data_IF_319491045197
#
_entry.id   IF_319491045197
#
_cell.length_a   1.000
_cell.length_b   1.000
_cell.length_c   1.000
_cell.angle_alpha   90.00
_cell.angle_beta   90.00
_cell.angle_gamma   90.00
#
_symmetry.space_group_name_H-M   'P 1'
#
loop_
_entity.id
_entity.type
_entity.pdbx_description
1 polymer ?
#
# COMPACT_ATOMS: atom_id res chain seq x y z
N UNK A 1 -23.19 -5.77 13.51
CA UNK A 1 -22.90 -5.43 11.76
C UNK A 1 -22.17 -4.52 11.24
N UNK A 2 -22.79 -3.24 11.11
CA UNK A 2 -22.06 -2.22 10.79
C UNK A 2 -20.24 -1.83 11.79
N UNK A 3 -20.83 -1.86 13.38
CA UNK A 3 -19.97 -1.60 14.05
C UNK A 3 -18.58 -3.03 13.80
N UNK A 4 -19.05 -4.21 14.07
CA UNK A 4 -17.94 -5.24 13.70
C UNK A 4 -17.14 -5.10 12.42
N UNK A 5 -18.00 -4.80 11.28
CA UNK A 5 -17.28 -4.43 10.35
C UNK A 5 -16.08 -3.14 10.49
N UNK A 6 -16.17 -2.36 11.20
CA UNK A 6 -15.40 -0.78 11.49
C UNK A 6 -14.10 -1.60 12.00
N UNK A 7 -14.53 -2.03 12.86
CA UNK A 7 -13.69 -2.28 14.15
C UNK A 7 -12.69 -3.64 13.22
N UNK A 8 -12.62 -4.44 12.67
CA UNK A 8 -12.18 -4.93 11.47
C UNK A 8 -11.52 -4.18 10.79
N UNK A 9 -11.96 -3.23 10.20
CA UNK A 9 -11.38 -2.28 9.07
C UNK A 9 -10.14 -1.13 10.18
N UNK A 10 -10.41 -0.79 11.29
CA UNK A 10 -9.53 -0.67 12.41
C UNK A 10 -8.38 -1.34 12.91
N UNK A 11 -8.71 -2.57 13.13
CA UNK A 11 -7.66 -3.57 13.62
C UNK A 11 -6.51 -4.03 12.08
N UNK A 12 -7.33 -3.83 10.89
CA UNK A 12 -6.95 -4.28 9.64
C UNK A 12 -5.67 -2.91 9.67
N UNK A 13 -6.46 -1.68 8.94
CA UNK A 13 -5.43 -0.27 9.63
C UNK A 13 -4.39 -0.01 10.55
N UNK A 14 -4.23 -0.58 11.73
CA UNK A 14 -3.24 -0.70 12.36
C UNK A 14 -2.66 -1.41 12.37
N UNK A 15 -2.30 -2.45 11.94
CA UNK A 15 -1.69 -3.86 11.36
C UNK A 15 -0.89 -3.26 9.95
N UNK A 16 -1.65 -2.23 9.49
CA UNK A 16 -1.40 -1.78 8.22
C UNK A 16 0.06 -1.07 8.45
N UNK A 17 -0.81 0.11 9.58
CA UNK A 17 0.21 1.55 9.94
C UNK A 17 1.66 0.32 10.47
N UNK A 18 1.24 -0.64 11.39
CA UNK A 18 2.62 -0.74 12.38
C UNK A 18 3.94 -1.17 11.29
N UNK A 19 3.53 -2.16 10.14
CA UNK A 19 4.25 -2.23 9.00
C UNK A 19 4.90 -1.67 8.33
N UNK A 20 4.08 -0.56 7.83
CA UNK A 20 4.65 0.66 7.19
C UNK A 20 5.46 1.25 7.64
N UNK A 21 5.05 1.71 8.98
CA UNK A 21 6.07 2.56 9.85
C UNK A 21 7.45 1.40 10.29
N UNK A 22 7.56 0.14 10.36
CA UNK A 22 8.63 -0.65 10.30
C UNK A 22 9.57 -0.45 9.09
N UNK A 23 8.69 -0.86 8.25
CA UNK A 23 9.44 -0.75 6.71
C UNK A 23 10.20 0.70 6.90
N UNK A 24 9.68 1.90 6.78
CA UNK A 24 9.55 2.99 6.90
C UNK A 24 11.25 3.28 7.32
N UNK A 25 11.48 2.76 8.35
CA UNK A 25 12.48 2.54 9.47
C UNK A 25 13.28 1.82 8.91
N UNK A 26 13.09 1.01 8.48
CA UNK A 26 13.77 -0.06 7.83
C UNK A 26 14.50 0.61 6.52
N UNK A 27 13.99 1.03 6.18
CA UNK A 27 14.43 1.74 4.45
C UNK A 27 15.34 2.95 4.67
N UNK A 28 14.73 3.63 6.15
CA UNK A 28 15.79 5.08 5.86
C UNK A 28 17.16 4.61 6.53
N UNK A 29 17.49 3.09 7.38
CA UNK A 29 18.26 2.53 7.44
C UNK A 29 19.30 1.83 6.72
N UNK A 30 18.60 1.34 5.56
CA UNK A 30 19.32 0.53 4.17
C UNK A 30 19.84 1.85 3.63
N UNK A 31 18.89 2.96 3.08
CA UNK A 31 19.53 3.56 2.60
C UNK A 31 20.66 4.77 2.98
N UNK A 32 20.47 4.75 3.89
CA UNK A 32 21.65 5.13 5.35
C UNK A 32 23.39 4.63 5.27
N UNK A 33 23.07 3.17 5.24
CA UNK A 33 23.82 2.28 4.89
C UNK A 33 24.40 2.60 3.51
N UNK A 34 23.35 2.24 2.49
CA UNK A 34 23.75 2.43 0.90
C UNK A 34 24.73 3.95 0.84
N UNK A 35 24.02 5.07 1.51
CA UNK A 35 25.05 6.25 1.38
C UNK A 35 26.15 6.52 1.49
N UNK A 36 26.52 5.97 2.69
CA UNK A 36 27.68 6.13 3.31
C UNK A 36 28.69 5.04 2.55
N UNK A 37 28.12 3.96 2.10
CA UNK A 37 29.05 3.01 1.14
C UNK A 37 29.34 4.00 0.16
N UNK A 38 28.74 4.65 -0.36
CA UNK A 38 29.59 5.81 -1.62
C UNK A 38 30.59 6.49 -0.82
N UNK A 39 30.34 7.09 0.36
CA UNK A 39 31.23 7.84 0.98
C UNK A 39 32.82 7.16 1.18
N UNK A 40 32.22 6.22 1.74
CA UNK A 40 33.59 4.59 2.21
C UNK A 40 33.80 3.68 1.32
N UNK A 41 34.32 3.22 0.52
CA UNK A 41 34.18 2.38 -0.53
C UNK A 41 34.91 1.14 0.16
N UNK A 42 35.96 1.58 0.86
CA UNK A 42 35.98 0.11 1.82
C UNK A 42 35.00 -0.59 2.78
N UNK A 43 33.87 -0.31 2.89
CA UNK A 43 32.62 -0.86 3.26
C UNK A 43 31.97 -1.92 2.38
N UNK A 44 31.97 -1.55 1.00
CA UNK A 44 31.48 -2.40 -0.15
C UNK A 44 32.41 -3.78 -0.49
N UNK A 45 33.55 -3.04 0.05
CA UNK A 45 35.11 -4.47 0.12
C UNK A 45 35.08 -5.81 0.72
N UNK A 46 34.51 -6.80 0.10
CA UNK A 46 34.18 -8.01 0.23
C UNK A 46 32.14 -8.08 0.57
N UNK A 47 32.19 -9.02 0.85
CA UNK A 47 30.46 -9.26 1.28
C UNK A 47 29.68 -8.72 2.69
N UNK A 48 30.30 -7.99 2.71
CA UNK A 48 30.39 -6.76 4.03
C UNK A 48 28.82 -6.42 4.23
N UNK A 49 28.47 -6.26 2.98
CA UNK A 49 26.82 -5.81 3.06
C UNK A 49 25.77 -6.07 2.89
N UNK A 50 26.08 -7.84 2.35
CA UNK A 50 25.11 -8.88 2.51
C UNK A 50 24.36 -9.42 3.96
N UNK A 51 24.87 -9.20 4.84
CA UNK A 51 24.03 -9.76 5.78
C UNK A 51 22.31 -8.38 6.24
N UNK A 52 23.23 -7.07 5.75
CA UNK A 52 22.12 -5.91 5.35
C UNK A 52 21.05 -6.55 4.96
N UNK A 53 21.62 -6.40 3.63
CA UNK A 53 20.17 -7.06 2.95
C UNK A 53 19.82 -7.87 2.77
N UNK A 54 20.16 -9.28 3.77
CA UNK A 54 19.39 -10.22 4.18
C UNK A 54 18.63 -9.88 5.31
N UNK A 55 19.04 -9.42 6.70
CA UNK A 55 18.25 -8.77 7.45
C UNK A 55 16.84 -7.90 6.76
N UNK A 56 17.15 -7.23 6.01
CA UNK A 56 16.57 -6.42 5.39
C UNK A 56 15.02 -7.14 4.52
N UNK A 57 15.51 -7.90 4.00
CA UNK A 57 15.02 -9.07 2.85
C UNK A 57 13.81 -9.52 4.12
N UNK A 58 14.60 -10.11 5.09
CA UNK A 58 13.55 -11.10 6.04
C UNK A 58 13.03 -10.20 7.03
N UNK A 59 12.84 -8.73 7.39
CA UNK A 59 12.15 -7.84 8.26
C UNK A 59 10.90 -7.69 6.78
N UNK A 60 11.43 -7.64 5.54
CA UNK A 60 10.17 -7.07 4.67
C UNK A 60 9.26 -8.49 4.77
N UNK A 61 9.92 -10.04 4.23
CA UNK A 61 8.96 -11.01 4.34
C UNK A 61 8.41 -10.80 5.59
N UNK A 62 9.07 -10.78 6.68
CA UNK A 62 8.36 -10.96 7.93
C UNK A 62 7.17 -10.45 8.26
N UNK A 63 7.51 -8.86 8.27
CA UNK A 63 6.31 -8.38 8.19
C UNK A 63 5.11 -8.31 7.01
N UNK A 64 5.39 -9.39 5.92
CA UNK A 64 4.25 -9.31 5.31
C UNK A 64 3.56 -10.49 5.57
N UNK A 65 4.85 -11.75 5.82
CA UNK A 65 3.72 -12.90 6.77
C UNK A 65 3.31 -12.76 7.67
N UNK A 66 3.45 -12.05 8.70
CA UNK A 66 2.27 -11.62 10.08
C UNK A 66 1.08 -10.60 9.20
N UNK A 67 1.42 -9.53 8.71
CA UNK A 67 0.61 -9.08 7.89
C UNK A 67 -0.83 -10.31 7.16
N UNK A 68 -0.14 -10.84 6.47
CA UNK A 68 -1.00 -11.92 5.80
C UNK A 68 -1.77 -13.24 7.25
N UNK A 69 -0.83 -13.57 8.47
CA UNK A 69 -1.56 -14.98 8.75
C UNK A 69 -2.38 -13.46 9.91
N UNK A 70 -2.37 -12.22 10.03
CA UNK A 70 -3.44 -11.78 10.87
C UNK A 70 -4.53 -11.34 9.91
N UNK A 71 -4.24 -11.17 8.90
CA UNK A 71 -5.49 -11.32 7.93
C UNK A 71 -6.53 -12.04 7.50
N UNK A 72 -5.17 -13.26 7.87
CA UNK A 72 -6.38 -14.84 7.64
C UNK A 72 -6.91 -15.04 8.91
N UNK A 73 -6.55 -15.01 10.00
CA UNK A 73 -7.32 -14.88 11.18
C UNK A 73 -8.65 -14.02 11.01
N UNK A 74 -8.48 -13.02 10.64
CA UNK A 74 -9.62 -11.62 10.61
C UNK A 74 -10.47 -13.05 9.84
N UNK A 75 -9.68 -13.44 8.42
CA UNK A 75 -11.17 -14.03 7.51
C UNK A 75 -12.17 -15.73 8.25
N UNK A 76 -11.35 -15.81 8.77
CA UNK A 76 -11.49 -17.29 9.18
C UNK A 76 -12.92 -16.68 10.24
N UNK A 77 -12.80 -16.11 11.18
CA UNK A 77 -13.37 -16.04 12.12
C UNK A 77 -14.93 -15.02 11.64
N UNK A 78 -14.77 -14.53 10.09
CA UNK A 78 -16.21 -14.01 9.75
C UNK A 78 -16.94 -15.29 8.86
N UNK A 79 -15.97 -15.95 8.25
CA UNK A 79 -16.45 -17.20 7.65
C UNK A 79 -17.81 -17.88 8.55
N UNK A 80 -17.35 -18.44 9.66
CA UNK A 80 -18.27 -19.32 10.65
C UNK A 80 -19.43 -18.26 11.25
N UNK A 81 -19.15 -16.38 10.91
CA UNK A 81 -20.62 -15.93 11.32
C UNK A 81 -21.74 -15.06 10.51
N UNK A 82 -21.50 -15.68 9.14
CA UNK A 82 -22.40 -14.63 8.38
C UNK A 82 -22.93 -15.44 7.62
N UNK A 83 -24.03 -15.90 7.19
CA UNK A 83 -25.08 -16.15 6.13
C UNK A 83 -25.09 -15.15 4.79
N UNK A 84 -24.29 -15.03 3.69
CA UNK A 84 -24.44 -14.10 2.83
C UNK A 84 -25.31 -13.65 2.32
N UNK A 85 -25.33 -12.53 2.71
CA UNK A 85 -26.18 -11.38 2.05
C UNK A 85 -25.26 -10.70 1.17
N UNK A 86 -25.85 -10.77 0.05
CA UNK A 86 -25.43 -10.38 -0.92
C UNK A 86 -25.82 -8.72 -1.11
N UNK A 87 -24.64 -8.22 -1.02
CA UNK A 87 -25.12 -6.72 -1.22
C UNK A 87 -24.96 -6.04 -2.51
N UNK A 88 -25.32 -5.09 -3.45
CA UNK A 88 -26.48 -4.58 -4.16
C UNK A 88 -24.96 -4.63 -5.85
N UNK A 89 -26.08 -5.74 -6.56
CA UNK A 89 -25.28 -5.62 -7.92
C UNK A 89 -25.22 -4.70 -8.72
N UNK A 90 -26.26 -3.62 -8.10
CA UNK A 90 -25.83 -2.18 -9.31
C UNK A 90 -24.97 -1.87 -9.70
N UNK A 91 -23.92 -1.28 -8.09
CA UNK A 91 -22.52 -0.89 -8.58
C UNK A 91 -21.16 -1.58 -8.35
N UNK A 92 -21.70 -2.33 -9.05
CA UNK A 92 -20.64 -4.00 -9.53
C UNK A 92 -20.18 -3.08 -11.03
N UNK A 93 -21.05 -2.69 -11.91
CA UNK A 93 -21.13 -2.08 -13.37
C UNK A 93 -19.72 -1.33 -13.75
N UNK A 94 -19.26 -0.31 -12.40
CA UNK A 94 -18.39 0.65 -12.16
C UNK A 94 -17.06 0.25 -12.20
N UNK A 95 -17.19 -1.43 -11.30
CA UNK A 95 -16.01 -1.86 -10.44
C UNK A 95 -15.31 -2.57 -11.96
N UNK A 96 -14.19 -2.54 -12.64
CA UNK A 96 -13.38 -2.92 -13.36
C UNK A 96 -12.74 -4.54 -13.13
N UNK A 97 -12.67 -5.67 -13.02
CA UNK A 97 -12.15 -6.21 -12.01
C UNK A 97 -11.49 -6.58 -10.64
N UNK A 98 -12.90 -5.55 -10.11
CA UNK A 98 -12.62 -5.45 -8.84
C UNK A 98 -11.70 -4.80 -8.21
N UNK A 99 -11.09 -3.78 -8.97
CA UNK A 99 -9.83 -3.06 -8.57
C UNK A 99 -10.10 -1.70 -8.86
N UNK A 100 -10.43 -1.77 -10.26
CA UNK A 100 -10.32 0.07 -10.95
C UNK A 100 -11.79 0.31 -11.19
N UNK A 101 -12.24 1.42 -10.22
CA UNK A 101 -13.28 2.32 -10.46
C UNK A 101 -13.42 3.41 -11.48
N UNK A 102 -14.46 3.27 -12.36
CA UNK A 102 -14.84 3.89 -13.47
C UNK A 102 -16.10 4.65 -13.77
N UNK A 103 -16.37 5.81 -12.80
CA UNK A 103 -17.52 6.06 -13.33
C UNK A 103 -17.95 7.51 -13.23
N UNK A 104 -18.15 8.06 -14.64
CA UNK A 104 -18.22 9.73 -15.12
C UNK A 104 -19.37 10.38 -13.99
N UNK A 105 -20.21 9.56 -14.10
CA UNK A 105 -21.13 10.63 -12.90
C UNK A 105 -20.90 10.73 -11.14
N UNK A 106 -20.07 10.08 -11.29
CA UNK A 106 -19.64 10.43 -9.90
C UNK A 106 -17.97 11.30 -9.81
N UNK A 107 -18.51 12.81 -8.96
CA UNK A 107 -17.48 13.87 -9.11
C UNK A 107 -16.25 13.74 -8.12
N UNK A 108 -16.37 12.58 -7.33
CA UNK A 108 -15.42 12.05 -6.57
C UNK A 108 -13.86 11.66 -7.38
N UNK A 109 -12.75 12.14 -6.41
CA UNK A 109 -11.34 11.58 -6.98
C UNK A 109 -11.19 10.57 -6.75
N UNK A 110 -11.02 10.33 -5.09
CA UNK A 110 -11.01 9.01 -4.18
C UNK A 110 -12.21 8.35 -3.56
N UNK A 111 -12.18 6.90 -4.04
CA UNK A 111 -13.42 6.08 -3.53
C UNK A 111 -12.98 5.07 -2.67
N UNK A 112 -13.67 5.15 -1.74
CA UNK A 112 -13.69 3.26 -1.13
C UNK A 112 -12.94 2.12 -1.83
N UNK A 113 -12.96 1.45 -1.55
CA UNK A 113 -12.03 0.35 -2.25
C UNK A 113 -13.35 -0.71 -2.10
N UNK A 114 -13.78 -1.35 -2.76
CA UNK A 114 -14.86 -2.32 -2.75
C UNK A 114 -14.57 -3.32 -2.15
N UNK A 115 -13.51 -3.79 -2.19
CA UNK A 115 -12.34 -5.13 -1.40
C UNK A 115 -11.27 -4.56 -0.46
N UNK A 116 -11.40 -5.22 0.92
CA UNK A 116 -9.95 -4.68 1.62
C UNK A 116 -10.47 -3.16 2.29
N UNK A 117 -9.09 -2.24 2.92
CA UNK A 117 -9.87 -1.33 3.53
C UNK A 117 -8.46 -0.23 2.42
N UNK A 118 -8.55 1.16 2.23
CA UNK A 118 -8.77 2.23 1.70
C UNK A 118 -9.33 2.18 0.91
N UNK A 119 -8.51 3.74 -0.08
CA UNK A 119 -9.60 4.05 -1.25
C UNK A 119 -8.85 3.65 -2.52
N UNK A 120 -9.18 4.10 -3.48
CA UNK A 120 -8.86 3.74 -5.13
C UNK A 120 -9.53 5.06 -5.84
N UNK A 121 -8.59 5.16 -6.79
CA UNK A 121 -9.16 6.61 -7.75
C UNK A 121 -10.25 6.10 -8.48
N UNK A 122 -10.89 7.19 -8.96
CA UNK A 122 -11.99 7.40 -10.05
C UNK A 122 -11.31 7.68 -11.46
N UNK A 123 -10.97 6.41 -12.00
CA UNK A 123 -10.27 7.02 -13.45
C UNK A 123 -11.17 7.38 -14.75
N UNK A 124 -12.66 7.59 -14.15
CA UNK A 124 -13.18 8.52 -15.49
C UNK A 124 -12.93 9.77 -14.87
N UNK A 125 -12.27 10.37 -13.43
CA UNK A 125 -12.67 11.64 -13.10
C UNK A 125 -12.01 12.19 -13.52
N UNK A 126 -11.66 13.37 -14.37
CA UNK A 126 -10.40 14.59 -15.12
C UNK A 126 -9.47 14.64 -14.09
N UNK A 127 -9.93 15.36 -12.76
CA UNK A 127 -9.25 15.80 -11.62
C UNK A 127 -8.69 14.90 -11.48
N UNK A 128 -8.71 13.93 -11.14
CA UNK A 128 -7.68 12.79 -11.10
C UNK A 128 -6.50 12.66 -11.67
N UNK A 129 -6.42 13.27 -13.11
CA UNK A 129 -5.15 13.02 -14.08
C UNK A 129 -4.48 14.12 -13.04
N UNK A 130 -4.86 15.46 -12.87
CA UNK A 130 -3.93 16.56 -12.11
C UNK A 130 -3.16 15.61 -10.84
N UNK A 131 -4.00 14.90 -9.73
CA UNK A 131 -3.41 14.33 -8.80
C UNK A 131 -1.62 13.88 -9.19
N UNK A 132 -2.15 12.41 -10.22
CA UNK A 132 -0.85 12.00 -10.79
C UNK A 132 0.30 12.58 -11.61
N UNK A 133 -0.93 13.29 -12.38
CA UNK A 133 0.26 13.67 -13.81
C UNK A 133 0.89 15.12 -12.92
N UNK A 134 0.66 15.93 -11.94
CA UNK A 134 1.03 17.70 -12.15
C UNK A 134 2.40 16.90 -10.94
N UNK A 135 2.62 16.25 -9.79
CA UNK A 135 3.80 15.41 -9.28
C UNK A 135 4.45 14.81 -10.08
N UNK A 136 4.48 13.92 -11.03
CA UNK A 136 5.00 13.68 -12.29
C UNK A 136 5.91 14.79 -13.20
N UNK A 137 5.14 15.75 -13.87
CA UNK A 137 6.08 17.29 -14.69
C UNK A 137 6.48 17.63 -13.70
N UNK A 138 6.40 17.84 -12.72
CA UNK A 138 7.41 18.48 -11.58
C UNK A 138 8.85 18.11 -11.55
N UNK A 139 8.70 16.73 -11.25
CA UNK A 139 9.54 15.88 -11.14
C UNK A 139 10.64 16.01 -12.46
N UNK A 140 10.07 16.01 -14.09
CA UNK A 140 10.35 15.68 -15.24
C UNK A 140 10.72 17.04 -15.58
N UNK A 141 10.30 18.50 -14.82
CA UNK A 141 10.99 19.37 -14.70
C UNK A 141 12.20 19.34 -14.16
N UNK A 142 12.11 19.33 -12.79
CA UNK A 142 13.73 19.39 -12.01
C UNK A 142 14.46 18.72 -12.73
N UNK A 143 14.29 17.65 -13.27
CA UNK A 143 14.98 16.67 -13.70
C UNK A 143 15.56 17.09 -14.82
N UNK A 144 15.19 17.72 -15.77
CA UNK A 144 15.38 18.38 -16.81
C UNK A 144 16.50 19.79 -16.79
N UNK A 145 16.24 20.71 -15.26
CA UNK A 145 16.91 21.62 -15.46
C UNK A 145 18.14 21.27 -14.55
N UNK A 146 18.08 19.84 -13.52
CA UNK A 146 18.75 19.49 -12.85
C UNK A 146 20.78 18.91 -13.81
N UNK A 147 19.95 18.45 -14.98
CA UNK A 147 20.69 17.87 -15.87
C UNK A 147 21.44 19.13 -16.57
#
# INVERSE_FOLDING_TARGET
>A
RKEESLEDQLKSRKYMSWSIMLLSYGFTILFTVLQLSNIYPSMTTGNRLLPVFILFLLLVLGSVLVYAWKKRKQRVNYGDNVVSEVMDVDEDRYWKGGLIYVNRQDPSVFVEKRFGVGWTMNFANPRGYIVIGLPLLILLFISFFSL
#
